data_IF_569849005604
#
_entry.id   IF_569849005604
#
_cell.length_a   1.000
_cell.length_b   1.000
_cell.length_c   1.000
_cell.angle_alpha   90.00
_cell.angle_beta   90.00
_cell.angle_gamma   90.00
#
_symmetry.space_group_name_H-M   'P 1'
#
loop_
_entity.id
_entity.type
_entity.pdbx_description
1 polymer ?
#
# COMPACT_ATOMS: atom_id res chain seq x y z
N UNK A 1 67.64 20.34 -35.59
CA UNK A 1 66.49 19.99 -34.85
C UNK A 1 66.58 19.24 -34.04
N UNK A 2 66.07 19.55 -32.50
CA UNK A 2 66.36 18.66 -31.27
C UNK A 2 65.92 17.54 -31.21
N UNK A 3 66.42 16.83 -30.25
CA UNK A 3 66.32 15.31 -29.62
C UNK A 3 65.21 15.20 -28.68
N UNK A 4 65.14 13.66 -28.21
CA UNK A 4 64.31 13.61 -26.69
C UNK A 4 62.75 13.04 -27.41
N UNK A 5 62.32 11.82 -26.64
CA UNK A 5 62.97 11.27 -25.84
C UNK A 5 61.52 10.09 -25.01
N UNK A 6 62.27 8.62 -25.09
CA UNK A 6 61.16 7.82 -23.86
C UNK A 6 59.96 6.52 -24.85
N UNK A 7 60.23 5.64 -24.70
CA UNK A 7 59.60 4.07 -24.79
C UNK A 7 58.54 4.13 -23.89
N UNK A 8 57.39 3.00 -23.72
CA UNK A 8 56.87 1.87 -24.31
C UNK A 8 55.83 1.72 -23.36
N UNK A 9 54.80 1.09 -24.53
CA UNK A 9 53.72 0.03 -23.42
C UNK A 9 52.05 0.32 -22.94
N UNK A 10 51.39 -0.52 -23.07
CA UNK A 10 49.95 -0.11 -23.76
C UNK A 10 48.99 -0.01 -22.28
N UNK A 11 47.63 0.57 -22.52
CA UNK A 11 46.46 1.05 -21.13
C UNK A 11 45.63 0.32 -21.79
N UNK A 12 45.15 -1.25 -21.32
CA UNK A 12 43.83 -1.82 -21.42
C UNK A 12 43.05 -0.92 -20.96
N UNK A 13 42.25 -0.72 -22.20
CA UNK A 13 40.96 0.12 -22.04
C UNK A 13 39.91 -0.54 -21.18
N UNK A 14 39.25 0.04 -19.86
CA UNK A 14 38.56 -0.72 -18.81
C UNK A 14 37.21 -0.19 -19.72
N UNK A 15 37.04 -1.61 -21.00
CA UNK A 15 35.50 -1.69 -20.98
C UNK A 15 34.43 -2.49 -20.29
N UNK A 16 34.47 -1.31 -19.36
CA UNK A 16 32.83 -2.36 -18.69
C UNK A 16 31.46 -2.68 -19.60
N UNK A 17 31.29 -3.47 -19.59
CA UNK A 17 30.02 -4.09 -20.44
C UNK A 17 28.76 -3.46 -19.93
N UNK A 18 28.16 -3.01 -21.22
CA UNK A 18 26.78 -2.05 -20.92
C UNK A 18 25.71 -2.52 -19.65
N UNK A 19 25.39 -1.39 -18.66
CA UNK A 19 24.44 -1.72 -18.02
C UNK A 19 23.23 -2.34 -18.71
N UNK A 20 22.58 -3.14 -18.81
CA UNK A 20 21.01 -3.57 -19.32
C UNK A 20 20.36 -2.93 -18.57
N UNK A 21 19.77 -1.34 -18.60
CA UNK A 21 18.94 -1.02 -17.90
C UNK A 21 17.57 -1.54 -18.27
N UNK A 22 17.70 -2.97 -16.88
CA UNK A 22 15.84 -2.83 -17.04
C UNK A 22 14.62 -2.27 -16.82
N UNK A 23 13.75 -2.04 -17.78
CA UNK A 23 13.26 -0.71 -17.67
C UNK A 23 12.05 -0.68 -16.53
N UNK A 24 12.99 -0.22 -15.29
CA UNK A 24 12.20 0.14 -13.99
C UNK A 24 10.47 0.23 -14.35
N UNK A 25 9.90 -0.60 -13.73
CA UNK A 25 8.72 -0.74 -13.91
C UNK A 25 8.12 0.76 -13.28
N UNK A 26 7.26 1.86 -13.70
CA UNK A 26 7.31 2.82 -13.30
C UNK A 26 5.85 2.71 -11.82
N UNK A 27 6.36 2.80 -10.73
CA UNK A 27 5.11 2.78 -9.76
C UNK A 27 4.03 3.98 -10.02
N UNK A 28 2.78 3.39 -10.10
CA UNK A 28 1.57 4.10 -10.41
C UNK A 28 1.27 5.26 -8.93
N UNK A 29 1.15 6.24 -9.23
CA UNK A 29 1.08 7.23 -7.99
C UNK A 29 0.73 6.33 -6.43
N UNK A 30 1.26 7.46 -5.58
CA UNK A 30 0.52 6.83 -4.26
C UNK A 30 -0.44 7.38 -3.79
N UNK A 31 -1.14 6.61 -2.94
CA UNK A 31 -2.57 6.79 -2.25
C UNK A 31 -2.36 7.56 -1.30
N UNK A 32 -3.67 8.35 -1.70
CA UNK A 32 -3.59 9.60 -0.95
C UNK A 32 -4.66 9.70 0.69
N UNK A 33 -4.51 9.93 1.21
CA UNK A 33 -4.94 9.55 2.88
C UNK A 33 -6.74 9.90 2.46
N UNK A 34 -7.18 10.90 1.29
CA UNK A 34 -8.37 10.89 0.84
C UNK A 34 -8.95 9.96 0.24
N UNK A 35 -8.00 9.44 -0.86
CA UNK A 35 -8.18 8.35 -1.18
C UNK A 35 -8.75 6.89 -0.29
N UNK A 36 -7.86 6.91 0.86
CA UNK A 36 -7.92 5.82 2.25
C UNK A 36 -8.83 5.77 2.67
N UNK A 37 -9.57 7.34 3.23
CA UNK A 37 -11.09 7.34 3.72
C UNK A 37 -12.34 7.21 2.41
N UNK A 38 -11.89 7.47 1.52
CA UNK A 38 -12.61 7.14 0.47
C UNK A 38 -12.83 5.65 0.28
N UNK A 39 -12.27 4.94 0.13
CA UNK A 39 -12.03 3.89 -0.30
C UNK A 39 -12.77 3.08 0.96
N UNK A 40 -12.68 3.39 2.04
CA UNK A 40 -13.32 3.14 3.73
C UNK A 40 -14.62 3.12 4.10
N UNK A 41 -15.37 4.50 3.38
CA UNK A 41 -16.57 4.58 3.28
C UNK A 41 -17.58 3.91 2.31
N UNK A 42 -16.44 3.64 1.13
CA UNK A 42 -17.32 2.76 -0.37
C UNK A 42 -17.51 1.11 0.21
N UNK A 43 -15.92 0.71 1.17
CA UNK A 43 -16.26 -0.40 1.88
C UNK A 43 -17.25 -0.22 2.80
N UNK A 44 -17.89 0.25 3.93
CA UNK A 44 -18.58 0.37 4.53
C UNK A 44 -20.16 0.24 4.05
N UNK A 45 -20.36 1.50 3.19
CA UNK A 45 -21.45 0.91 2.43
C UNK A 45 -22.03 0.40 1.79
N UNK A 46 -21.07 -0.34 1.27
CA UNK A 46 -21.64 -1.99 0.31
C UNK A 46 -21.49 -2.99 1.61
N UNK A 47 -20.96 -3.21 2.44
CA UNK A 47 -20.53 -3.84 3.84
C UNK A 47 -22.22 -4.24 4.49
N UNK A 48 -22.74 -2.87 5.09
CA UNK A 48 -23.68 -2.52 5.02
C UNK A 48 -25.14 -2.96 4.73
N UNK A 49 -25.01 -2.99 3.03
CA UNK A 49 -25.95 -3.39 2.20
C UNK A 49 -26.40 -4.93 2.33
N UNK A 50 -27.65 -5.10 3.28
CA UNK A 50 -27.72 -6.02 3.63
C UNK A 50 -28.63 -7.02 2.24
N UNK A 51 -29.26 -6.36 1.58
CA UNK A 51 -29.78 -7.05 0.34
C UNK A 51 -28.85 -7.79 -0.50
N UNK A 52 -27.98 -7.91 -0.48
CA UNK A 52 -26.90 -9.17 -0.90
C UNK A 52 -26.32 -9.63 -0.32
N UNK A 53 -25.95 -9.89 0.78
CA UNK A 53 -25.00 -10.44 2.21
C UNK A 53 -24.85 -12.01 1.94
N UNK A 54 -25.68 -12.42 1.77
CA UNK A 54 -26.74 -13.67 1.52
C UNK A 54 -25.62 -14.92 0.69
N UNK A 55 -25.41 -14.27 -0.76
CA UNK A 55 -24.89 -15.22 -1.54
C UNK A 55 -23.18 -14.73 -2.90
N UNK A 56 -22.81 -13.57 -2.61
CA UNK A 56 -22.11 -13.03 -3.33
C UNK A 56 -20.73 -13.64 -3.24
N UNK A 57 -20.11 -13.75 -4.43
CA UNK A 57 -19.06 -14.15 -4.52
C UNK A 57 -17.81 -12.55 -4.49
N UNK A 58 -17.29 -12.95 -4.09
CA UNK A 58 -15.89 -11.90 -3.35
C UNK A 58 -15.44 -11.07 -4.30
N UNK A 59 -15.22 -11.23 -5.81
CA UNK A 59 -14.95 -10.67 -6.57
C UNK A 59 -16.40 -9.55 -7.35
N UNK A 60 -17.96 -9.75 -7.13
CA UNK A 60 -19.05 -8.71 -6.79
C UNK A 60 -18.83 -8.05 -5.94
N UNK A 61 -18.87 -8.21 -4.81
CA UNK A 61 -18.44 -7.25 -3.90
C UNK A 61 -17.17 -6.52 -4.20
N UNK A 62 -16.27 -6.51 -4.72
CA UNK A 62 -15.37 -5.54 -4.98
C UNK A 62 -15.45 -5.12 -6.17
N UNK A 63 -15.63 -5.51 -7.50
CA UNK A 63 -16.18 -4.64 -8.04
C UNK A 63 -17.20 -3.34 -8.12
N UNK A 64 -18.05 -3.64 -6.87
CA UNK A 64 -19.55 -2.78 -6.21
C UNK A 64 -18.75 -1.65 -5.41
N UNK A 65 -17.38 -1.97 -4.24
CA UNK A 65 -16.55 -1.20 -4.00
C UNK A 65 -15.77 -0.65 -4.81
N UNK A 66 -15.28 -0.72 -6.07
CA UNK A 66 -14.84 -0.02 -7.02
C UNK A 66 -16.00 1.46 -7.78
N UNK A 67 -16.74 0.75 -8.15
CA UNK A 67 -17.70 1.29 -8.66
C UNK A 67 -18.15 2.70 -7.78
N UNK A 68 -18.37 2.37 -6.46
CA UNK A 68 -18.63 3.15 -5.54
C UNK A 68 -17.46 4.32 -5.29
N UNK A 69 -16.26 3.75 -5.18
CA UNK A 69 -15.10 4.63 -4.88
C UNK A 69 -15.07 5.22 -6.09
N UNK A 70 -14.82 4.60 -7.27
CA UNK A 70 -14.65 5.46 -8.80
C UNK A 70 -15.40 6.72 -8.59
N UNK A 71 -16.80 6.70 -8.34
CA UNK A 71 -18.06 7.60 -8.40
C UNK A 71 -17.52 8.77 -7.82
N UNK A 72 -16.96 8.34 -6.14
CA UNK A 72 -16.47 9.68 -5.21
C UNK A 72 -15.62 9.86 -5.30
N UNK A 73 -14.34 8.94 -5.67
CA UNK A 73 -13.27 9.72 -5.69
C UNK A 73 -12.72 10.70 -7.19
N UNK A 74 -12.19 12.20 -6.25
CA UNK A 74 -12.10 12.89 -7.35
C UNK A 74 -10.54 12.42 -8.10
N UNK A 75 -10.22 11.65 -8.02
CA UNK A 75 -8.70 10.73 -8.03
C UNK A 75 -8.37 10.49 -9.67
N UNK A 76 -7.28 10.03 -9.45
CA UNK A 76 -7.14 9.03 -11.29
C UNK A 76 -7.68 7.67 -10.86
N UNK A 77 -8.64 7.00 -12.35
CA UNK A 77 -9.23 5.58 -12.29
C UNK A 77 -7.73 5.20 -12.04
N UNK A 78 -8.34 4.18 -10.70
CA UNK A 78 -7.24 3.13 -9.75
C UNK A 78 -7.66 1.78 -10.43
N UNK A 79 -6.45 0.64 -10.56
CA UNK A 79 -6.91 -0.56 -10.55
C UNK A 79 -7.57 -1.13 -9.77
N UNK A 80 -8.43 -2.03 -9.85
CA UNK A 80 -9.29 -2.84 -9.16
C UNK A 80 -7.99 -3.44 -8.23
N UNK A 81 -6.83 -4.30 -8.87
CA UNK A 81 -6.16 -4.93 -7.82
C UNK A 81 -4.89 -4.31 -6.93
N UNK A 82 -4.59 -2.72 -7.35
CA UNK A 82 -4.47 -2.58 -6.37
C UNK A 82 -5.42 -1.82 -5.28
N UNK A 83 -6.30 -1.27 -5.50
CA UNK A 83 -7.28 -0.99 -4.34
C UNK A 83 -7.77 -2.06 -3.51
N UNK A 84 -7.68 -3.02 -3.96
CA UNK A 84 -7.69 -4.39 -2.87
C UNK A 84 -6.54 -4.47 -2.14
N UNK A 85 -5.27 -4.25 -2.84
CA UNK A 85 -3.87 -4.48 -1.94
C UNK A 85 -3.91 -3.28 -1.10
N UNK A 86 -4.09 -2.19 -1.29
CA UNK A 86 -3.92 -0.88 -0.52
C UNK A 86 -5.33 -0.84 0.92
N UNK A 87 -6.46 -1.74 0.81
CA UNK A 87 -7.83 -2.11 1.32
C UNK A 87 -7.30 -3.11 2.18
N UNK A 88 -6.57 -3.92 2.25
CA UNK A 88 -5.48 -5.28 2.99
C UNK A 88 -4.88 -4.84 3.70
N UNK A 89 -4.05 -3.17 3.45
CA UNK A 89 -2.74 -2.72 4.18
C UNK A 89 -3.50 -1.99 5.21
N UNK A 90 -5.04 -1.26 4.94
CA UNK A 90 -5.65 -0.48 5.91
C UNK A 90 -6.30 -0.62 6.88
N UNK A 91 -7.07 -2.51 6.54
CA UNK A 91 -7.82 -3.16 6.92
C UNK A 91 -6.80 -3.72 8.41
N UNK A 92 -4.92 -4.13 8.15
CA UNK A 92 -4.41 -4.39 8.85
C UNK A 92 -4.39 -3.28 9.90
N UNK A 93 -4.26 -1.93 9.42
CA UNK A 93 -3.86 -0.83 10.15
C UNK A 93 -4.98 -0.93 11.24
N UNK A 94 -6.22 -1.17 10.74
CA UNK A 94 -7.34 -0.94 11.79
C UNK A 94 -7.30 -1.89 13.05
N UNK A 95 -6.99 -3.14 12.29
CA UNK A 95 -6.63 -4.25 13.66
C UNK A 95 -5.90 -4.03 14.38
N UNK A 96 -4.30 -3.60 13.74
CA UNK A 96 -3.46 -3.52 15.17
C UNK A 96 -3.80 -2.16 15.84
N UNK A 97 -4.54 -1.16 15.43
CA UNK A 97 -5.08 -0.09 16.40
C UNK A 97 -6.24 -0.63 16.89
N UNK A 98 -6.90 -1.52 16.90
CA UNK A 98 -8.23 -1.87 17.66
C UNK A 98 -7.48 -2.77 19.06
N UNK A 99 -6.63 -3.94 18.12
CA UNK A 99 -6.23 -4.79 19.23
C UNK A 99 -5.21 -4.21 20.23
N UNK A 100 -4.25 -2.37 20.21
CA UNK A 100 -3.87 -2.33 20.87
C UNK A 100 -5.08 -0.98 22.13
N UNK A 101 -5.73 -0.72 21.15
CA UNK A 101 -6.83 0.17 21.85
C UNK A 101 -7.43 -1.36 23.56
N UNK A 102 -7.95 -2.47 22.92
CA UNK A 102 -8.67 -3.55 23.49
C UNK A 102 -7.51 -3.81 24.79
N UNK A 103 -6.14 -3.70 24.51
CA UNK A 103 -5.03 -4.35 25.14
C UNK A 103 -4.72 -2.93 26.72
N UNK A 104 -4.77 -1.51 25.98
CA UNK A 104 -5.44 -0.56 27.09
C UNK A 104 -6.45 -0.83 27.73
N UNK A 105 -7.43 -0.67 27.48
CA UNK A 105 -8.76 -0.50 28.20
C UNK A 105 -8.91 -1.75 28.78
N UNK A 106 -8.75 -2.98 28.44
CA UNK A 106 -8.36 -4.12 29.57
C UNK A 106 -7.38 -4.32 30.42
N UNK A 107 -6.53 -3.74 30.04
CA UNK A 107 -5.01 -3.24 31.11
C UNK A 107 -5.56 -2.57 32.31
N UNK A 108 -6.65 -0.87 31.79
CA UNK A 108 -7.46 0.05 32.75
C UNK A 108 -8.10 -0.68 33.34
N UNK A 109 -9.21 -1.99 32.71
CA UNK A 109 -10.07 -2.84 33.24
C UNK A 109 -10.01 -3.47 34.87
N UNK A 110 -8.85 -4.64 34.37
CA UNK A 110 -8.16 -4.84 35.33
C UNK A 110 -6.95 -4.23 36.55
N UNK A 111 -6.74 -3.23 36.28
CA UNK A 111 -5.48 -2.72 37.00
C UNK A 111 -6.66 -1.43 38.14
N UNK A 112 -8.23 -2.01 38.76
CA UNK A 112 -9.03 -1.34 39.81
C UNK A 112 -9.87 -2.27 40.02
N UNK A 113 -9.74 -2.97 41.34
CA UNK A 113 -9.08 -2.62 42.17
C UNK A 113 -8.14 -3.77 43.05
N UNK A 114 -7.21 -4.29 43.20
CA UNK A 114 -6.39 -4.58 44.59
C UNK A 114 -5.88 -3.75 45.41
N UNK A 115 -7.03 -3.16 45.52
CA UNK A 115 -6.23 -2.06 47.03
C UNK A 115 -7.04 -2.40 48.52
N UNK A 116 -6.32 -3.46 48.82
CA UNK A 116 -6.17 -3.50 50.34
C UNK A 116 -7.80 -3.29 51.48
N UNK A 117 -8.12 -4.24 51.32
CA UNK A 117 -9.03 -4.13 52.56
C UNK A 117 -8.54 -5.07 54.18
#
# INVERSE_FOLDING_TARGET
MPAANSAPAPAPTSESPPASTNPTKRRGPNFTPEEDEQLAKSWVHISEDAIKSNNQKIDKFWERVFNDFTKFSPGPVRDAAALQTRWKNLQQACLKFSALYDRIENTHRLALPLRIG
#
